data_IF_539263035863
#
_entry.id   IF_539263035863
#
_cell.length_a   1.000
_cell.length_b   1.000
_cell.length_c   1.000
_cell.angle_alpha   90.00
_cell.angle_beta   90.00
_cell.angle_gamma   90.00
#
_symmetry.space_group_name_H-M   'P 1'
#
loop_
_entity.id
_entity.type
_entity.pdbx_description
1 polymer ?
#
# COMPACT_ATOMS: atom_id res chain seq x y z
N UNK A 1 16.51 27.75 -2.46
CA UNK A 1 16.62 26.60 -3.23
C UNK A 1 15.94 25.42 -2.60
N UNK A 2 15.56 24.73 -3.53
CA UNK A 2 14.85 23.70 -3.01
C UNK A 2 15.18 22.22 -3.42
N UNK A 3 15.03 21.49 -2.72
CA UNK A 3 15.38 19.89 -2.97
C UNK A 3 14.03 19.04 -2.29
N UNK A 4 13.68 18.11 -3.05
CA UNK A 4 12.69 17.09 -2.15
C UNK A 4 13.00 16.14 -1.27
N UNK A 5 12.06 16.95 -0.04
CA UNK A 5 12.98 16.37 1.03
C UNK A 5 12.14 15.00 1.28
N UNK A 6 12.90 13.92 2.29
CA UNK A 6 11.99 12.86 3.05
C UNK A 6 11.37 13.16 3.90
N UNK A 7 10.37 12.03 4.03
CA UNK A 7 9.65 12.24 5.64
C UNK A 7 10.30 10.82 6.14
N UNK A 8 9.64 9.78 6.88
CA UNK A 8 9.72 9.17 7.92
C UNK A 8 10.70 7.85 7.12
N UNK A 9 10.54 7.55 5.76
CA UNK A 9 9.97 6.12 4.98
C UNK A 9 10.99 6.84 4.22
N UNK A 10 12.40 5.87 4.00
CA UNK A 10 13.30 5.76 3.22
C UNK A 10 13.35 5.24 1.67
N UNK A 11 12.88 5.89 0.64
CA UNK A 11 12.05 5.68 -0.14
C UNK A 11 13.31 5.90 -1.64
N UNK A 12 13.16 5.05 -2.65
CA UNK A 12 13.98 5.10 -3.62
C UNK A 12 13.68 6.57 -4.73
N UNK A 13 14.97 7.52 -4.51
CA UNK A 13 14.56 8.93 -5.21
C UNK A 13 15.44 9.30 -5.50
N UNK A 14 14.99 10.68 -6.63
CA UNK A 14 15.82 10.65 -7.89
C UNK A 14 16.28 11.77 -7.32
N UNK A 15 16.49 12.76 -6.40
CA UNK A 15 16.78 13.85 -5.20
C UNK A 15 18.16 13.82 -5.05
N UNK A 16 18.55 12.59 -4.51
CA UNK A 16 20.24 12.18 -4.79
C UNK A 16 20.43 10.93 -5.63
N UNK A 17 21.41 10.85 -6.26
CA UNK A 17 21.34 9.40 -6.78
C UNK A 17 23.42 9.19 -6.81
N UNK A 18 23.34 7.96 -6.39
CA UNK A 18 24.38 7.03 -6.23
C UNK A 18 24.78 6.81 -8.21
N UNK A 19 25.69 7.56 -8.82
CA UNK A 19 26.17 6.85 -10.08
C UNK A 19 27.42 5.79 -10.00
N UNK A 20 27.38 4.59 -11.27
CA UNK A 20 28.05 3.94 -11.84
C UNK A 20 29.62 4.09 -11.46
N UNK A 21 29.73 5.53 -11.19
CA UNK A 21 31.22 5.93 -11.09
C UNK A 21 31.64 6.19 -9.59
N UNK A 22 30.85 5.90 -8.97
CA UNK A 22 30.74 6.56 -7.82
C UNK A 22 30.16 8.13 -7.22
N UNK A 23 30.16 8.76 -8.50
CA UNK A 23 29.76 10.05 -8.31
C UNK A 23 28.67 10.27 -7.79
N UNK A 24 28.03 11.45 -6.62
CA UNK A 24 26.68 11.57 -6.36
C UNK A 24 26.10 12.38 -6.93
N UNK A 25 25.28 12.41 -7.51
CA UNK A 25 24.29 13.22 -8.71
C UNK A 25 23.26 13.61 -7.37
N UNK A 26 23.03 15.50 -6.79
CA UNK A 26 21.90 16.06 -6.37
C UNK A 26 20.83 16.58 -7.02
N UNK A 27 20.12 16.35 -6.99
CA UNK A 27 18.92 17.35 -8.31
C UNK A 27 18.12 18.42 -7.35
N UNK A 28 18.20 19.35 -7.48
CA UNK A 28 17.50 20.69 -7.31
C UNK A 28 16.86 21.49 -7.84
N UNK A 29 15.92 22.35 -7.44
CA UNK A 29 15.62 23.64 -8.11
C UNK A 29 16.17 25.01 -7.16
N UNK A 30 16.29 26.14 -8.08
CA UNK A 30 17.04 27.57 -7.86
C UNK A 30 15.79 28.10 -8.42
N UNK A 31 14.95 28.99 -7.42
CA UNK A 31 14.35 29.84 -8.24
C UNK A 31 15.32 31.43 -8.52
N UNK A 32 15.43 31.82 -9.64
CA UNK A 32 16.62 33.15 -9.58
C UNK A 32 16.28 34.09 -9.64
N UNK A 33 16.86 34.86 -8.94
CA UNK A 33 16.66 36.10 -8.54
C UNK A 33 15.97 37.31 -9.25
N UNK A 34 15.05 38.25 -9.36
CA UNK A 34 14.39 39.00 -10.38
C UNK A 34 13.85 40.12 -9.21
N UNK A 35 13.97 41.21 -10.04
CA UNK A 35 12.81 42.45 -9.65
C UNK A 35 12.32 42.48 -10.86
N UNK A 36 11.13 42.31 -10.61
CA UNK A 36 10.04 42.34 -11.93
C UNK A 36 10.95 41.45 -12.70
N UNK A 37 11.17 41.76 -14.14
CA UNK A 37 11.82 40.94 -15.19
C UNK A 37 12.93 41.65 -15.54
N UNK A 38 13.80 41.89 -14.27
CA UNK A 38 15.16 42.42 -14.17
C UNK A 38 16.07 41.19 -13.52
N UNK A 39 16.98 40.52 -14.23
CA UNK A 39 17.94 39.67 -13.43
C UNK A 39 18.87 40.49 -12.58
N UNK A 40 18.46 40.25 -11.10
CA UNK A 40 19.82 40.61 -10.20
C UNK A 40 20.39 39.82 -9.88
N UNK A 41 21.78 39.74 -10.92
CA UNK A 41 22.87 39.30 -10.78
C UNK A 41 23.61 39.17 -9.65
N UNK A 42 24.04 40.03 -8.68
CA UNK A 42 24.83 40.15 -7.46
C UNK A 42 23.74 38.83 -6.51
N UNK A 43 22.82 38.22 -6.47
CA UNK A 43 22.12 37.79 -5.93
C UNK A 43 22.19 36.48 -6.57
N UNK A 44 22.14 36.30 -7.66
CA UNK A 44 21.92 35.19 -8.81
C UNK A 44 23.69 34.78 -8.08
N UNK A 45 24.64 35.15 -8.38
CA UNK A 45 25.98 34.80 -7.96
C UNK A 45 26.35 34.32 -6.36
N UNK A 46 25.34 35.08 -5.35
CA UNK A 46 26.01 34.68 -4.42
C UNK A 46 24.86 33.73 -4.13
N UNK A 47 23.62 33.16 -4.39
CA UNK A 47 23.10 32.41 -4.52
C UNK A 47 24.10 30.79 -5.19
N UNK A 48 24.55 30.91 -6.78
CA UNK A 48 24.89 29.96 -7.40
C UNK A 48 26.62 29.84 -7.39
N UNK A 49 26.85 30.94 -6.51
CA UNK A 49 28.84 30.58 -6.98
C UNK A 49 29.20 30.74 -4.99
N UNK A 50 28.06 31.35 -4.48
CA UNK A 50 29.07 30.98 -2.74
C UNK A 50 28.03 29.99 -2.08
N UNK A 51 26.97 30.56 -1.88
CA UNK A 51 25.66 29.45 -0.92
C UNK A 51 26.01 27.95 -1.79
N UNK A 52 25.38 27.45 -2.71
CA UNK A 52 25.59 26.66 -3.74
C UNK A 52 26.50 25.52 -3.38
N UNK A 53 27.73 26.10 -3.73
CA UNK A 53 29.33 25.22 -3.61
C UNK A 53 29.58 24.90 -1.78
N UNK A 54 29.07 25.77 -1.19
CA UNK A 54 29.82 25.41 0.44
C UNK A 54 28.25 24.54 1.10
N UNK A 55 27.22 24.40 0.51
CA UNK A 55 26.40 23.54 0.49
C UNK A 55 26.79 21.98 0.12
N UNK A 56 27.20 22.20 -0.98
CA UNK A 56 27.48 21.14 -1.46
C UNK A 56 28.88 20.20 -1.03
N UNK A 57 29.57 20.72 -0.34
CA UNK A 57 30.56 20.82 0.59
C UNK A 57 30.42 19.81 1.62
N UNK A 58 29.37 20.89 2.16
CA UNK A 58 29.16 20.19 3.79
C UNK A 58 27.86 19.36 3.91
N UNK A 59 27.26 18.49 2.63
CA UNK A 59 25.98 17.96 2.78
C UNK A 59 26.70 16.74 1.75
N UNK A 60 27.12 16.85 0.46
CA UNK A 60 28.01 15.92 0.17
C UNK A 60 29.16 15.15 -0.23
N UNK A 61 30.18 16.09 0.39
CA UNK A 61 31.21 15.52 0.51
C UNK A 61 31.39 14.33 2.02
N UNK A 62 31.75 13.02 2.12
CA UNK A 62 31.67 12.32 3.38
C UNK A 62 32.43 12.95 4.14
N UNK A 63 33.52 13.28 4.00
CA UNK A 63 34.73 14.21 4.85
C UNK A 63 33.83 15.06 5.84
N UNK A 64 33.04 15.92 5.52
CA UNK A 64 32.26 16.89 6.34
C UNK A 64 30.82 15.93 7.10
N UNK A 65 30.53 14.68 6.64
CA UNK A 65 29.06 13.91 7.44
C UNK A 65 29.73 13.74 8.89
N UNK A 66 28.59 13.16 9.11
CA UNK A 66 28.90 12.25 10.62
C UNK A 66 28.86 11.10 10.13
N UNK A 67 29.89 10.32 9.69
CA UNK A 67 30.26 8.95 9.06
C UNK A 67 29.46 7.73 10.15
N UNK A 68 29.83 8.03 11.61
CA UNK A 68 28.64 6.42 12.31
C UNK A 68 27.22 6.95 12.25
N UNK A 69 26.81 8.39 11.74
CA UNK A 69 24.92 8.76 11.67
C UNK A 69 24.65 8.22 10.51
N UNK A 70 25.98 8.03 9.51
CA UNK A 70 25.67 7.48 8.33
C UNK A 70 25.77 5.75 8.04
N UNK A 71 26.61 5.47 8.41
CA UNK A 71 27.07 4.08 8.75
C UNK A 71 25.71 2.94 9.20
N UNK A 72 25.34 4.03 10.33
CA UNK A 72 24.15 2.92 11.69
C UNK A 72 22.74 3.35 10.27
N UNK A 73 22.57 4.53 9.73
CA UNK A 73 21.81 4.54 8.80
C UNK A 73 21.82 3.66 7.66
N UNK A 74 22.51 3.70 6.99
CA UNK A 74 22.34 2.24 5.79
C UNK A 74 22.75 0.66 6.75
N UNK A 75 23.42 0.47 7.51
CA UNK A 75 23.06 -0.36 8.26
C UNK A 75 21.70 -1.13 8.63
N UNK A 76 20.94 0.21 9.15
CA UNK A 76 19.42 -0.40 10.02
C UNK A 76 19.06 -0.31 7.92
N UNK A 77 19.07 0.09 7.08
CA UNK A 77 18.16 -0.20 6.01
C UNK A 77 18.57 -1.44 5.81
N UNK A 78 19.54 -1.62 5.61
CA UNK A 78 20.53 -3.30 5.34
C UNK A 78 19.63 -4.22 6.04
N UNK A 79 19.56 -4.41 7.26
CA UNK A 79 18.85 -4.94 8.32
C UNK A 79 17.03 -5.09 8.12
N UNK A 80 16.60 -3.75 7.35
CA UNK A 80 15.03 -3.71 7.04
C UNK A 80 14.78 -4.82 5.86
N UNK A 81 15.63 -4.51 5.06
CA UNK A 81 15.84 -5.29 3.41
C UNK A 81 15.67 -7.06 4.05
N UNK A 82 17.13 -6.85 4.59
CA UNK A 82 17.39 -8.25 4.95
C UNK A 82 16.06 -9.29 5.55
N UNK A 83 15.53 -8.54 6.64
CA UNK A 83 14.12 -8.66 7.78
C UNK A 83 12.62 -9.35 6.54
N UNK A 84 13.13 -8.79 5.74
CA UNK A 84 11.77 -8.67 4.58
C UNK A 84 12.20 -9.78 4.06
N UNK A 85 13.20 -9.54 3.38
CA UNK A 85 13.27 -10.51 2.65
C UNK A 85 13.56 -12.16 3.17
N UNK A 86 13.55 -12.35 4.36
CA UNK A 86 13.10 -13.31 5.38
C UNK A 86 11.95 -13.78 5.65
N UNK A 87 10.58 -13.23 5.62
CA UNK A 87 9.49 -13.10 6.13
C UNK A 87 9.33 -14.33 5.05
N UNK A 88 9.20 -14.37 3.96
CA UNK A 88 8.75 -15.92 3.19
C UNK A 88 9.24 -16.98 3.51
N UNK A 89 10.45 -16.71 3.80
CA UNK A 89 11.21 -18.42 4.32
C UNK A 89 10.43 -19.04 5.75
N UNK A 90 9.96 -17.93 6.35
CA UNK A 90 9.30 -18.51 7.36
C UNK A 90 8.03 -18.43 7.61
N UNK A 91 7.01 -18.61 6.15
CA UNK A 91 5.82 -18.63 5.97
C UNK A 91 5.03 -17.45 6.96
N UNK A 92 5.88 -16.07 6.97
CA UNK A 92 5.57 -14.96 7.27
C UNK A 92 5.30 -13.71 6.15
N UNK A 93 3.99 -13.11 6.43
CA UNK A 93 4.14 -11.96 5.57
C UNK A 93 3.89 -10.58 6.26
N UNK A 94 4.37 -10.48 7.78
CA UNK A 94 5.03 -9.25 8.71
C UNK A 94 5.31 -9.84 9.44
N UNK A 95 6.19 -9.01 10.37
CA UNK A 95 7.15 -8.64 11.55
C UNK A 95 6.94 -7.97 12.26
N UNK A 96 6.79 -7.79 13.56
CA UNK A 96 6.80 -6.46 14.48
C UNK A 96 7.76 -7.51 15.56
N UNK A 97 8.68 -6.26 15.60
CA UNK A 97 10.03 -6.08 16.36
C UNK A 97 9.21 -5.49 18.17
N UNK A 98 10.11 -6.38 18.94
CA UNK A 98 9.55 -6.46 20.37
C UNK A 98 10.43 -5.03 20.64
N UNK A 99 10.02 -4.34 21.36
CA UNK A 99 10.34 -2.57 21.30
C UNK A 99 9.81 -1.90 20.72
N UNK A 100 9.16 -2.20 19.55
CA UNK A 100 9.05 -1.16 18.45
C UNK A 100 7.43 -0.28 19.39
N UNK A 101 7.73 1.06 18.17
CA UNK A 101 7.35 1.95 18.90
C UNK A 101 5.84 2.35 17.79
N UNK A 102 5.08 1.89 17.99
CA UNK A 102 4.00 1.92 16.67
C UNK A 102 3.00 3.57 16.20
N UNK A 103 2.57 3.60 17.75
CA UNK A 103 2.13 4.71 17.77
C UNK A 103 2.50 6.27 17.05
N UNK A 104 2.24 7.26 16.20
CA UNK A 104 2.51 8.19 15.86
C UNK A 104 2.20 9.79 16.79
N UNK A 105 2.88 10.67 17.10
CA UNK A 105 2.78 11.86 17.66
C UNK A 105 1.46 12.62 17.64
N UNK A 106 1.01 12.57 15.96
CA UNK A 106 -0.30 12.90 15.78
C UNK A 106 -0.71 12.33 14.19
N UNK A 107 -1.90 12.87 14.27
CA UNK A 107 -2.72 12.33 13.03
C UNK A 107 -1.97 13.36 11.74
N UNK A 108 -1.49 14.25 11.91
CA UNK A 108 -0.51 15.27 11.88
C UNK A 108 1.26 15.24 11.33
N UNK A 109 1.55 14.52 12.28
CA UNK A 109 2.92 14.25 12.41
C UNK A 109 3.29 12.92 12.44
N UNK A 110 4.15 12.15 11.40
CA UNK A 110 4.75 11.12 11.43
C UNK A 110 5.69 11.00 12.07
N UNK A 111 6.48 11.56 12.87
CA UNK A 111 7.20 11.09 14.13
C UNK A 111 6.78 9.81 15.14
N UNK A 112 7.30 8.97 16.03
CA UNK A 112 7.20 8.71 17.11
C UNK A 112 6.53 9.05 18.54
N UNK A 113 5.55 8.21 18.80
CA UNK A 113 4.96 8.89 20.07
C UNK A 113 5.84 8.81 21.38
N UNK A 114 6.07 10.01 21.56
CA UNK A 114 6.79 9.75 23.07
C UNK A 114 6.11 9.36 24.32
N UNK A 115 6.99 8.34 25.02
CA UNK A 115 6.17 8.02 26.36
C UNK A 115 5.08 6.41 25.71
N UNK A 116 4.75 6.39 24.60
CA UNK A 116 4.42 5.51 24.23
C UNK A 116 4.77 4.03 24.76
N UNK A 117 3.75 2.86 24.87
CA UNK A 117 3.71 1.82 25.24
C UNK A 117 4.51 0.83 23.88
N UNK A 118 5.76 0.62 24.43
CA UNK A 118 6.70 -0.26 23.40
C UNK A 118 5.83 -1.58 23.17
N UNK A 119 6.01 -2.00 21.88
CA UNK A 119 5.30 -3.41 21.74
C UNK A 119 5.94 -4.69 22.22
N UNK A 120 5.31 -5.57 22.58
CA UNK A 120 5.97 -6.67 22.94
C UNK A 120 4.85 -7.94 22.53
N UNK A 121 5.92 -8.73 21.76
CA UNK A 121 5.22 -9.95 21.13
C UNK A 121 4.36 -11.19 22.27
N UNK A 122 3.52 -11.63 22.04
CA UNK A 122 3.07 -12.59 21.85
C UNK A 122 3.79 -13.80 22.76
N UNK A 123 4.20 -14.34 23.26
CA UNK A 123 4.99 -15.74 23.75
C UNK A 123 4.79 -16.88 22.40
N UNK A 124 3.74 -16.84 22.21
CA UNK A 124 3.24 -17.76 21.09
C UNK A 124 3.57 -17.67 20.03
N UNK A 125 3.82 -16.69 19.16
CA UNK A 125 4.07 -15.65 18.24
C UNK A 125 5.47 -15.43 17.74
N UNK A 126 6.14 -15.11 18.82
CA UNK A 126 7.49 -14.79 18.90
C UNK A 126 8.58 -15.32 18.05
N UNK A 127 9.23 -14.72 16.94
CA UNK A 127 10.16 -15.56 16.53
C UNK A 127 11.72 -14.38 16.31
N UNK A 128 12.64 -15.45 16.29
CA UNK A 128 13.57 -14.24 16.18
C UNK A 128 14.57 -14.61 14.51
N UNK A 129 14.75 -13.40 13.75
CA UNK A 129 15.53 -13.03 12.92
C UNK A 129 16.80 -12.72 13.21
N UNK A 130 18.21 -13.18 12.30
CA UNK A 130 19.50 -12.79 12.96
C UNK A 130 19.79 -12.04 11.08
N UNK A 131 20.01 -10.76 11.90
CA UNK A 131 20.29 -9.74 10.51
C UNK A 131 21.87 -9.37 10.29
N UNK A 132 22.02 -8.71 9.13
CA UNK A 132 23.76 -8.70 9.02
C UNK A 132 24.06 -7.71 10.39
N UNK A 133 23.53 -6.65 10.39
CA UNK A 133 23.90 -5.57 11.41
C UNK A 133 23.79 -5.53 12.44
N UNK A 134 22.44 -5.37 12.97
CA UNK A 134 21.80 -5.91 14.41
C UNK A 134 22.05 -6.60 14.77
N UNK A 135 22.29 -8.48 14.13
CA UNK A 135 22.45 -9.71 15.12
C UNK A 135 20.90 -10.37 14.84
N UNK A 136 20.76 -10.92 16.23
CA UNK A 136 19.46 -11.40 16.47
C UNK A 136 18.36 -10.47 17.21
N UNK A 137 17.54 -10.58 16.12
CA UNK A 137 16.22 -9.40 16.75
C UNK A 137 15.09 -10.41 16.87
N UNK A 138 14.35 -9.77 18.05
CA UNK A 138 13.09 -11.11 18.70
C UNK A 138 11.75 -10.36 18.07
N UNK A 139 10.79 -10.70 17.73
CA UNK A 139 9.54 -9.80 17.23
C UNK A 139 8.16 -10.66 17.07
N UNK A 140 6.86 -10.25 16.81
CA UNK A 140 6.00 -10.96 16.75
C UNK A 140 6.19 -11.17 15.40
N UNK A 141 6.06 -12.84 14.21
CA UNK A 141 6.04 -13.31 13.24
C UNK A 141 4.38 -13.04 13.05
N UNK A 142 3.86 -12.51 12.20
CA UNK A 142 2.47 -12.51 11.75
C UNK A 142 2.17 -13.86 10.23
N UNK A 143 2.00 -14.91 10.59
CA UNK A 143 2.01 -15.96 9.91
C UNK A 143 0.97 -15.90 8.36
N UNK A 144 1.57 -16.90 7.55
CA UNK A 144 0.90 -16.50 6.30
C UNK A 144 -0.76 -17.20 6.31
N UNK A 145 -1.83 -16.59 5.75
CA UNK A 145 -3.07 -17.36 6.22
C UNK A 145 -4.32 -15.67 6.51
N UNK A 146 -5.06 -16.51 7.42
CA UNK A 146 -6.30 -15.08 7.92
C UNK A 146 -5.52 -14.93 9.16
N UNK A 147 -5.22 -13.49 9.48
CA UNK A 147 -5.00 -12.76 10.83
C UNK A 147 -5.87 -12.15 10.90
N UNK A 148 -6.82 -11.95 12.79
CA UNK A 148 -7.76 -11.01 13.06
C UNK A 148 -6.48 -10.10 14.00
N UNK A 149 -7.03 -9.10 14.34
CA UNK A 149 -6.49 -7.69 15.44
C UNK A 149 -7.69 -7.59 15.72
N UNK A 150 -7.68 -8.09 17.15
CA UNK A 150 -9.34 -7.15 17.95
C UNK A 150 -9.61 -6.79 19.14
N UNK A 151 -10.49 -6.11 20.13
CA UNK A 151 -9.90 -5.61 21.03
C UNK A 151 -11.19 -4.75 21.01
N UNK A 152 -11.19 -3.73 22.39
CA UNK A 152 -11.86 -2.43 22.68
C UNK A 152 -11.76 -1.29 21.69
N UNK A 153 -12.50 -0.68 21.18
CA UNK A 153 -11.87 0.94 21.01
C UNK A 153 -10.95 1.78 21.59
N UNK A 154 -10.08 2.49 20.79
CA UNK A 154 -8.44 3.10 21.45
C UNK A 154 -8.08 2.17 22.35
N UNK A 155 -8.00 0.31 22.18
CA UNK A 155 -6.78 0.02 22.70
C UNK A 155 -5.44 -0.48 21.90
N UNK A 156 -5.47 0.07 20.62
CA UNK A 156 -4.09 0.34 19.31
C UNK A 156 -4.24 -0.78 18.57
N UNK A 157 -5.66 -1.10 17.83
CA UNK A 157 -5.91 -2.12 17.06
C UNK A 157 -5.45 -1.76 15.41
N UNK A 158 -5.90 -0.47 15.31
CA UNK A 158 -5.80 0.06 13.78
C UNK A 158 -4.28 0.68 14.37
N UNK A 159 -4.03 0.95 15.05
CA UNK A 159 -2.25 1.38 15.37
C UNK A 159 -1.04 -0.04 14.95
N UNK A 160 -1.99 -0.72 15.32
CA UNK A 160 -0.78 -2.22 15.04
C UNK A 160 -1.20 -2.16 13.40
N UNK A 161 -2.30 -2.24 13.26
CA UNK A 161 -2.51 -2.51 11.01
C UNK A 161 -1.83 -1.57 10.60
N UNK A 162 -1.75 -0.27 11.20
CA UNK A 162 -1.43 1.05 10.60
C UNK A 162 0.51 0.91 10.00
N UNK A 163 0.72 -0.01 11.26
CA UNK A 163 2.69 0.14 11.40
C UNK A 163 2.76 -1.02 10.44
N UNK A 164 1.66 -2.04 10.78
CA UNK A 164 2.32 -2.76 9.54
C UNK A 164 1.90 -2.64 7.82
N UNK A 165 0.86 -2.07 7.53
CA UNK A 165 0.84 -1.28 6.53
C UNK A 165 1.54 -0.20 6.17
N UNK A 166 2.65 0.47 6.84
CA UNK A 166 3.70 1.01 6.59
C UNK A 166 5.08 0.23 6.48
N UNK A 167 5.18 -1.22 7.00
CA UNK A 167 6.21 -2.13 6.82
C UNK A 167 6.47 -2.31 5.33
N UNK A 168 5.71 -2.04 4.47
CA UNK A 168 5.93 -2.27 3.32
C UNK A 168 7.30 -1.46 2.53
N UNK A 169 7.85 -0.36 3.43
CA UNK A 169 8.85 0.56 3.49
C UNK A 169 9.42 0.50 4.00
N UNK A 170 11.02 0.84 4.31
CA UNK A 170 12.00 1.35 5.09
C UNK A 170 11.95 2.23 5.82
N UNK A 171 11.83 3.01 6.93
CA UNK A 171 12.17 3.69 7.42
C UNK A 171 13.50 4.27 8.41
N UNK A 172 13.66 5.05 9.14
CA UNK A 172 14.92 5.87 9.59
C UNK A 172 14.89 5.33 10.57
N UNK A 173 16.27 5.39 11.26
CA UNK A 173 16.50 5.10 12.12
C UNK A 173 15.84 5.91 13.58
N UNK A 174 15.39 5.24 14.15
CA UNK A 174 14.71 5.72 15.91
C UNK A 174 13.18 6.49 15.35
N UNK A 175 12.67 5.88 14.17
CA UNK A 175 11.58 6.02 13.59
C UNK A 175 10.45 5.30 14.63
N UNK A 176 11.09 4.27 15.23
CA UNK A 176 10.40 3.55 15.98
C UNK A 176 9.60 1.80 15.37
N UNK A 177 9.14 2.44 13.82
CA UNK A 177 8.73 1.26 13.01
C UNK A 177 9.84 1.01 12.43
N UNK A 178 11.28 0.68 11.79
CA UNK A 178 12.09 0.28 11.36
C UNK A 178 11.63 -1.31 11.03
N UNK A 179 12.11 -1.97 12.41
CA UNK A 179 12.12 -3.25 12.24
C UNK A 179 10.75 -3.95 12.25
N UNK A 180 9.61 -3.33 11.98
CA UNK A 180 8.47 -3.73 11.33
C UNK A 180 8.35 -3.43 9.95
N UNK A 181 8.35 -4.83 9.20
CA UNK A 181 8.43 -4.94 7.99
C UNK A 181 7.23 -5.99 7.46
N UNK A 182 6.70 -5.86 6.57
CA UNK A 182 5.37 -6.66 5.63
C UNK A 182 6.03 -6.97 4.01
N UNK A 183 5.44 -7.82 3.56
CA UNK A 183 5.18 -8.29 2.28
C UNK A 183 5.19 -7.15 1.30
N UNK A 184 6.14 -7.43 0.46
CA UNK A 184 6.39 -5.94 -0.65
C UNK A 184 5.07 -5.65 -1.17
N UNK A 185 4.58 -7.21 -1.63
CA UNK A 185 2.59 -7.52 -2.17
C UNK A 185 1.67 -6.64 -1.93
N UNK A 186 1.81 -6.56 -0.17
CA UNK A 186 0.60 -6.15 0.48
C UNK A 186 0.10 -4.79 0.20
N UNK A 187 -1.65 -5.26 0.02
CA UNK A 187 -2.47 -3.90 -0.47
C UNK A 187 -3.54 -3.86 1.27
N UNK A 188 -3.64 -2.65 0.79
CA UNK A 188 -4.20 -1.89 2.13
C UNK A 188 -5.57 -1.56 1.15
N UNK A 189 -6.67 -2.29 1.70
CA UNK A 189 -7.90 -2.65 0.82
C UNK A 189 -9.15 -1.57 2.32
N UNK A 190 -10.39 -0.77 1.47
CA UNK A 190 -11.10 -0.18 1.72
C UNK A 190 -12.26 -0.09 1.12
N UNK A 191 -13.28 0.48 1.41
CA UNK A 191 -14.33 1.32 0.89
C UNK A 191 -14.28 2.35 0.13
N UNK A 192 -14.61 2.81 -0.96
CA UNK A 192 -14.24 3.67 -2.08
C UNK A 192 -15.82 4.39 -2.94
N UNK A 193 -16.57 4.76 -2.00
CA UNK A 193 -18.10 5.16 -2.42
C UNK A 193 -17.52 6.42 -3.26
N UNK A 194 -18.28 6.39 -4.81
CA UNK A 194 -17.93 7.14 -5.77
C UNK A 194 -16.96 6.84 -7.18
N UNK A 195 -16.02 6.30 -6.68
CA UNK A 195 -15.32 5.89 -7.57
C UNK A 195 -15.06 5.05 -8.88
N UNK A 196 -14.55 5.50 -9.74
CA UNK A 196 -15.12 4.47 -11.29
C UNK A 196 -14.49 3.18 -11.32
N UNK A 197 -15.20 2.28 -11.81
CA UNK A 197 -14.71 1.05 -12.07
C UNK A 197 -14.78 0.61 -14.00
N UNK A 198 -13.79 -0.14 -14.03
CA UNK A 198 -13.76 -0.14 -16.00
C UNK A 198 -13.32 -1.94 -16.25
N UNK A 199 -13.97 -2.96 -16.64
CA UNK A 199 -14.08 -3.80 -17.03
C UNK A 199 -13.51 -5.17 -15.59
N UNK A 200 -14.12 -5.03 -14.21
CA UNK A 200 -13.58 -5.86 -13.48
C UNK A 200 -14.62 -6.92 -12.98
N UNK A 201 -13.80 -8.14 -12.89
CA UNK A 201 -14.66 -9.16 -12.76
C UNK A 201 -14.85 -9.39 -11.30
N UNK A 202 -15.93 -8.56 -10.60
CA UNK A 202 -16.38 -8.62 -9.39
C UNK A 202 -17.45 -9.76 -8.73
N UNK A 203 -17.70 -10.86 -9.93
CA UNK A 203 -18.41 -11.84 -9.85
C UNK A 203 -18.20 -12.70 -8.28
N UNK A 204 -17.01 -13.08 -8.19
CA UNK A 204 -16.55 -13.49 -7.13
C UNK A 204 -17.46 -13.01 -5.69
N UNK A 205 -17.33 -11.70 -5.39
CA UNK A 205 -18.38 -10.92 -4.48
C UNK A 205 -19.90 -10.65 -4.83
N UNK A 206 -19.84 -10.13 -5.90
CA UNK A 206 -21.27 -9.32 -6.40
C UNK A 206 -21.79 -10.31 -7.61
N UNK A 207 -22.80 -10.67 -7.61
CA UNK A 207 -23.86 -11.54 -8.49
C UNK A 207 -25.47 -10.51 -8.57
N UNK A 208 -25.84 -10.73 -9.60
CA UNK A 208 -27.34 -10.57 -9.72
C UNK A 208 -27.86 -8.86 -9.87
N UNK A 209 -26.48 -8.36 -9.88
CA UNK A 209 -27.09 -6.85 -9.98
C UNK A 209 -28.70 -5.95 -10.52
N UNK A 210 -29.18 -5.11 -10.07
CA UNK A 210 -30.22 -4.38 -10.81
C UNK A 210 -29.91 -4.22 -12.16
N UNK A 211 -31.31 -3.84 -12.83
CA UNK A 211 -30.95 -3.96 -14.65
C UNK A 211 -29.87 -4.72 -15.42
N UNK A 212 -29.29 -6.34 -14.62
CA UNK A 212 -28.89 -7.09 -15.46
C UNK A 212 -27.21 -6.78 -15.64
N UNK A 213 -26.95 -5.87 -14.75
CA UNK A 213 -25.29 -5.41 -15.01
C UNK A 213 -24.44 -6.49 -14.97
N UNK A 214 -23.20 -6.51 -15.92
CA UNK A 214 -22.67 -7.99 -16.04
C UNK A 214 -21.80 -8.03 -14.95
N UNK A 215 -21.45 -8.94 -14.15
CA UNK A 215 -20.11 -8.92 -13.00
C UNK A 215 -19.35 -9.62 -13.33
N UNK A 216 -19.20 -10.29 -14.60
CA UNK A 216 -17.85 -10.44 -14.97
C UNK A 216 -16.63 -9.48 -15.55
N UNK A 217 -17.76 -8.66 -16.25
CA UNK A 217 -16.73 -7.24 -17.05
C UNK A 217 -17.44 -5.85 -16.78
N UNK A 218 -17.41 -5.80 -14.78
CA UNK A 218 -17.95 -4.70 -14.19
C UNK A 218 -17.69 -3.33 -14.65
N UNK A 219 -18.11 -2.44 -15.25
CA UNK A 219 -18.29 -0.73 -15.41
C UNK A 219 -19.27 -0.30 -14.67
N UNK A 220 -18.95 0.93 -13.84
CA UNK A 220 -19.36 1.84 -13.42
C UNK A 220 -18.75 3.50 -13.13
N UNK A 221 -19.40 4.71 -13.31
CA UNK A 221 -18.55 6.14 -13.04
C UNK A 221 -18.77 6.51 -11.46
N UNK A 222 -19.74 5.22 -11.05
CA UNK A 222 -20.23 5.65 -9.69
C UNK A 222 -20.48 4.18 -8.75
N UNK A 223 -19.10 3.74 -8.30
CA UNK A 223 -19.09 2.61 -7.54
C UNK A 223 -19.65 2.32 -6.04
N UNK A 224 -21.24 1.54 -5.54
CA UNK A 224 -21.28 2.10 -4.20
C UNK A 224 -19.99 1.33 -3.04
N UNK A 225 -19.88 1.29 -1.57
CA UNK A 225 -18.79 1.23 -1.02
C UNK A 225 -18.77 -0.39 -0.76
N UNK A 226 -19.72 -1.08 -1.24
CA UNK A 226 -19.53 -2.83 -1.42
C UNK A 226 -19.07 -3.43 -2.51
N UNK A 227 -18.92 -2.44 -3.63
CA UNK A 227 -18.97 -2.81 -5.04
C UNK A 227 -16.97 -2.46 -5.11
N UNK A 228 -17.19 -0.84 -4.96
CA UNK A 228 -15.79 -0.68 -5.00
C UNK A 228 -14.78 -1.29 -3.78
N UNK A 229 -15.22 -2.14 -3.04
CA UNK A 229 -14.37 -2.44 -1.94
C UNK A 229 -14.21 -4.25 -2.17
N UNK A 230 -15.48 -4.85 -3.31
CA UNK A 230 -15.11 -5.79 -3.75
C UNK A 230 -14.16 -6.01 -5.21
N UNK A 231 -13.96 -4.36 -6.35
CA UNK A 231 -12.88 -4.12 -6.84
C UNK A 231 -11.49 -4.03 -6.40
N UNK A 232 -11.14 -3.12 -5.11
CA UNK A 232 -9.95 -3.36 -4.79
C UNK A 232 -9.28 -4.11 -4.53
N UNK A 233 -9.72 -5.29 -3.92
CA UNK A 233 -9.91 -6.95 -3.59
C UNK A 233 -9.47 -7.31 -4.83
N UNK A 234 -9.97 -7.30 -6.23
CA UNK A 234 -10.00 -8.23 -7.38
C UNK A 234 -8.57 -7.51 -8.12
N UNK A 235 -8.20 -6.59 -8.17
CA UNK A 235 -7.68 -4.92 -8.91
C UNK A 235 -6.13 -5.50 -8.12
N UNK A 236 -6.37 -5.56 -6.56
CA UNK A 236 -4.86 -5.27 -5.93
C UNK A 236 -4.14 -6.82 -6.27
N UNK A 237 -5.38 -8.26 -6.34
CA UNK A 237 -4.82 -9.37 -7.00
C UNK A 237 -4.43 -9.50 -8.58
N UNK A 238 -4.64 -8.62 -9.06
CA UNK A 238 -4.41 -8.74 -10.20
C UNK A 238 -3.28 -8.01 -10.18
N UNK A 239 -2.97 -7.24 -9.33
CA UNK A 239 -1.68 -6.40 -9.53
C UNK A 239 -0.60 -7.16 -9.37
N UNK A 240 -1.09 -8.39 -8.74
CA UNK A 240 0.15 -9.43 -8.02
C UNK A 240 0.07 -9.74 -6.10
N UNK A 241 -0.60 -8.82 -5.63
CA UNK A 241 -1.27 -8.60 -4.25
C UNK A 241 -0.85 -10.09 -3.83
N UNK A 242 -0.26 -10.68 -2.72
CA UNK A 242 -0.47 -11.68 -1.65
C UNK A 242 -0.75 -11.55 -0.46
N UNK A 243 -0.99 -10.46 -0.21
CA UNK A 243 -1.03 -9.95 1.36
C UNK A 243 -2.50 -8.29 1.34
N UNK A 244 -3.46 -8.75 1.97
CA UNK A 244 -4.95 -8.02 2.09
C UNK A 244 -4.54 -7.63 3.47
N UNK A 245 -4.90 -6.31 3.10
CA UNK A 245 -4.95 -5.72 4.66
C UNK A 245 -5.80 -4.83 4.93
N UNK A 246 -6.95 -5.01 5.93
CA UNK A 246 -8.58 -4.53 6.19
C UNK A 246 -8.46 -3.92 7.46
N UNK A 247 -9.35 -2.49 7.69
CA UNK A 247 -9.70 -2.13 8.76
C UNK A 247 -11.03 -2.27 8.82
N UNK A 248 -12.26 -3.02 9.53
CA UNK A 248 -13.30 -3.05 9.71
C UNK A 248 -14.16 -1.91 9.63
N UNK A 249 -12.95 -0.35 10.22
CA UNK A 249 -13.97 0.67 10.06
C UNK A 249 -13.61 1.46 8.90
N UNK A 250 -13.17 1.13 8.09
CA UNK A 250 -13.28 1.57 6.70
C UNK A 250 -13.74 0.78 5.47
N UNK A 251 -13.86 -0.56 5.88
CA UNK A 251 -14.49 -1.29 5.00
C UNK A 251 -16.40 -0.80 5.40
N UNK A 252 -17.18 -1.36 3.78
CA UNK A 252 -18.37 -1.72 3.54
C UNK A 252 -19.10 -2.71 4.70
N UNK A 253 -20.23 -2.46 5.54
CA UNK A 253 -20.68 -3.48 6.59
C UNK A 253 -21.00 -4.42 5.89
N UNK A 254 -22.01 -4.41 4.90
CA UNK A 254 -22.92 -5.26 4.05
C UNK A 254 -22.01 -6.11 3.13
N UNK A 255 -20.58 -5.72 2.83
CA UNK A 255 -19.50 -6.59 2.42
C UNK A 255 -19.02 -7.42 3.52
N UNK A 256 -18.17 -7.04 4.43
CA UNK A 256 -17.88 -7.74 5.07
C UNK A 256 -18.56 -8.99 5.68
N UNK A 257 -19.51 -8.63 6.29
CA UNK A 257 -20.81 -9.48 6.98
C UNK A 257 -22.13 -9.49 6.32
N UNK A 258 -23.24 -10.88 6.91
CA UNK A 258 -24.56 -10.47 6.20
C UNK A 258 -25.15 -11.39 7.80
N UNK A 259 -25.66 -10.28 8.09
CA UNK A 259 -26.85 -10.53 9.21
C UNK A 259 -27.99 -11.39 9.15
N UNK A 260 -27.99 -12.31 10.07
CA UNK A 260 -28.64 -13.28 10.20
C UNK A 260 -30.03 -13.01 9.67
N UNK A 261 -30.72 -12.37 10.06
CA UNK A 261 -32.15 -11.51 10.16
C UNK A 261 -32.53 -11.10 8.94
N UNK A 262 -31.11 -10.07 8.62
CA UNK A 262 -31.48 -10.14 7.08
C UNK A 262 -31.39 -10.82 5.97
N UNK A 263 -30.91 -11.75 6.54
CA UNK A 263 -30.84 -13.36 5.35
C UNK A 263 -32.32 -13.96 5.66
N UNK A 264 -32.60 -13.52 6.92
CA UNK A 264 -34.22 -14.36 7.02
C UNK A 264 -35.04 -13.58 6.04
N UNK A 265 -35.19 -12.10 6.63
CA UNK A 265 -35.89 -11.16 5.16
C UNK A 265 -36.23 -11.10 4.05
N UNK A 266 -34.61 -11.17 3.35
CA UNK A 266 -34.36 -10.74 2.26
C UNK A 266 -33.47 -12.39 1.35
N UNK A 267 -34.37 -13.30 1.09
CA UNK A 267 -33.82 -14.02 0.30
C UNK A 267 -32.63 -14.12 -0.43
N UNK A 268 -32.14 -15.25 -0.62
CA UNK A 268 -30.57 -15.64 -0.73
C UNK A 268 -30.30 -15.25 -1.92
N UNK A 269 -31.58 -15.35 -2.91
CA UNK A 269 -31.70 -14.98 -4.76
C UNK A 269 -32.13 -13.56 -5.23
N UNK A 270 -32.00 -12.85 -4.12
CA UNK A 270 -31.87 -11.07 -3.85
C UNK A 270 -31.27 -10.46 -3.13
N UNK A 271 -30.32 -11.41 -2.71
CA UNK A 271 -29.12 -10.71 -1.87
C UNK A 271 -27.89 -10.66 -3.05
N UNK A 272 -27.43 -9.49 -3.57
CA UNK A 272 -26.41 -9.77 -5.10
C UNK A 272 -24.96 -9.72 -4.10
N UNK A 273 -24.87 -9.98 -2.98
CA UNK A 273 -23.30 -9.64 -2.07
C UNK A 273 -23.53 -10.91 -1.39
N UNK A 274 -22.07 -11.30 -2.15
CA UNK A 274 -21.37 -12.61 -1.04
C UNK A 274 -20.07 -12.00 -0.41
N UNK A 275 -20.77 -11.94 1.01
CA UNK A 275 -19.55 -11.40 2.24
C UNK A 275 -18.46 -11.65 2.12
N UNK A 276 -17.67 -10.81 2.49
CA UNK A 276 -15.60 -11.05 2.32
C UNK A 276 -15.56 -12.72 3.14
N UNK A 277 -16.17 -12.92 4.57
CA UNK A 277 -16.34 -13.62 5.26
C UNK A 277 -16.44 -15.28 4.46
N UNK A 278 -16.92 -15.64 3.70
CA UNK A 278 -17.72 -16.51 2.71
C UNK A 278 -16.60 -17.00 1.82
N UNK A 279 -15.34 -16.13 1.12
CA UNK A 279 -14.62 -15.63 0.22
C UNK A 279 -12.92 -16.01 1.07
N UNK A 280 -12.34 -15.16 2.42
CA UNK A 280 -11.69 -15.19 2.96
C UNK A 280 -10.82 -16.23 2.53
N UNK A 281 -11.15 -17.73 2.86
CA UNK A 281 -10.80 -18.93 3.31
C UNK A 281 -10.50 -19.37 1.84
N UNK A 282 -10.81 -19.15 0.75
CA UNK A 282 -10.93 -19.56 -0.62
C UNK A 282 -9.68 -18.39 -1.38
N UNK A 283 -9.24 -17.34 -0.79
CA UNK A 283 -8.29 -16.53 -1.03
C UNK A 283 -6.55 -16.63 -0.15
N UNK A 284 -6.76 -17.38 1.47
CA UNK A 284 -6.12 -18.40 2.06
C UNK A 284 -5.35 -19.03 1.32
N UNK A 285 -6.18 -20.28 0.82
CA UNK A 285 -5.56 -21.31 0.02
C UNK A 285 -5.51 -21.01 -1.61
N UNK A 286 -5.75 -20.26 -2.09
CA UNK A 286 -4.97 -19.36 -2.94
C UNK A 286 -3.64 -18.80 -3.21
N UNK A 287 -3.78 -18.73 -1.41
CA UNK A 287 -1.60 -18.43 -1.45
C UNK A 287 -1.75 -17.01 -1.07
N UNK A 288 -3.09 -16.14 -0.98
CA UNK A 288 -3.25 -14.93 -0.49
C UNK A 288 -3.85 -14.69 0.67
N UNK A 289 -3.17 -14.20 1.74
CA UNK A 289 -3.13 -14.19 3.41
C UNK A 289 -4.18 -12.23 3.53
N UNK A 290 -4.96 -12.40 4.67
CA UNK A 290 -5.42 -11.45 5.37
C UNK A 290 -4.82 -11.34 6.54
N UNK A 291 -4.88 -9.80 6.65
CA UNK A 291 -4.68 -9.22 8.12
C UNK A 291 -5.93 -7.88 8.51
N UNK A 292 -6.70 -8.06 9.50
CA UNK A 292 -7.94 -7.55 9.48
C UNK A 292 -7.85 -7.34 11.13
N UNK A 293 -8.22 -5.96 10.66
CA UNK A 293 -9.00 -5.20 12.34
C UNK A 293 -10.38 -5.13 12.44
N UNK A 294 -10.99 -6.12 13.22
CA UNK A 294 -12.33 -6.21 13.59
C UNK A 294 -12.43 -5.85 14.92
N UNK A 295 -13.59 -5.29 15.26
CA UNK A 295 -13.88 -4.84 16.46
C UNK A 295 -15.56 -4.75 16.64
N UNK A 296 -16.26 -5.13 15.44
CA UNK A 296 -17.60 -5.64 15.50
C UNK A 296 -18.17 -7.04 15.20
N UNK A 297 -17.19 -7.04 14.30
CA UNK A 297 -18.01 -8.94 14.23
C UNK A 297 -17.26 -10.03 14.60
N UNK A 298 -17.81 -11.09 15.40
CA UNK A 298 -17.42 -12.29 15.98
C UNK A 298 -17.05 -12.93 14.88
N UNK A 299 -18.09 -13.17 13.74
CA UNK A 299 -18.34 -14.32 12.78
C UNK A 299 -17.25 -14.91 12.75
N UNK A 300 -15.61 -13.77 12.05
CA UNK A 300 -15.12 -13.69 11.57
C UNK A 300 -13.73 -14.88 12.52
N UNK A 301 -13.74 -15.11 13.92
CA UNK A 301 -13.76 -16.11 14.33
C UNK A 301 -12.86 -17.34 13.62
N UNK A 302 -14.50 -17.67 13.41
CA UNK A 302 -14.59 -19.13 12.57
C UNK A 302 -13.73 -19.75 11.62
N UNK A 303 -13.09 -18.49 11.01
CA UNK A 303 -12.33 -18.47 9.38
C UNK A 303 -10.79 -18.14 9.77
N UNK A 304 -10.63 -17.37 11.38
CA UNK A 304 -9.31 -16.99 11.64
C UNK A 304 -8.11 -18.14 11.49
N UNK A 305 -6.43 -18.30 11.30
CA UNK A 305 -6.10 -18.67 12.04
C UNK A 305 -4.94 -18.27 13.01
N UNK A 306 -5.30 -17.26 13.26
CA UNK A 306 -4.92 -16.31 14.42
C UNK A 306 -6.18 -15.49 14.70
N UNK A 307 -5.81 -14.67 16.29
CA UNK A 307 -6.33 -13.78 16.54
C UNK A 307 -5.69 -13.14 17.83
N UNK A 308 -5.23 -12.07 17.51
CA UNK A 308 -4.32 -11.31 18.41
C UNK A 308 -5.60 -9.89 18.91
N UNK A 309 -5.62 -10.40 20.38
CA UNK A 309 -6.12 -9.34 21.48
C UNK A 309 -5.05 -8.15 21.33
N UNK A 310 -5.53 -7.05 21.04
CA UNK A 310 -5.11 -5.69 21.69
C UNK A 310 -5.86 -4.90 23.00
N UNK A 311 -5.33 -4.97 24.11
CA UNK A 311 -5.82 -4.83 25.30
C UNK A 311 -4.43 -3.54 26.03
N UNK A 312 -4.87 -2.02 26.46
CA UNK A 312 -4.12 -1.39 26.89
C UNK A 312 -2.90 -1.05 26.31
N UNK A 313 -3.07 -1.30 24.73
CA UNK A 313 -1.74 -1.10 23.77
C UNK A 313 -0.76 -2.51 23.77
N UNK A 314 -1.51 -3.85 24.37
CA UNK A 314 -0.70 -4.74 24.43
C UNK A 314 -0.68 -5.82 23.74
N UNK A 315 -0.54 -6.66 22.85
CA UNK A 315 -0.64 -7.21 22.00
C UNK A 315 -0.76 -8.85 22.99
N UNK A 316 -1.65 -10.16 22.94
CA UNK A 316 -2.34 -10.62 23.11
C UNK A 316 -2.53 -12.07 22.20
N UNK A 317 -2.25 -13.61 21.85
CA UNK A 317 -2.52 -14.35 21.09
C UNK A 317 -3.73 -14.99 21.98
N UNK A 318 -5.10 -14.35 21.35
CA UNK A 318 -6.50 -14.84 22.21
C UNK A 318 -6.79 -16.03 20.80
N UNK A 319 -6.21 -16.65 20.10
CA UNK A 319 -6.51 -18.08 19.34
C UNK A 319 -7.13 -18.77 19.11
N UNK A 320 -6.90 -20.01 20.95
CA UNK A 320 -7.62 -20.20 21.68
C UNK A 320 -9.32 -20.04 22.46
N UNK A 321 -9.26 -18.52 22.61
CA UNK A 321 -10.23 -17.84 23.24
C UNK A 321 -11.28 -17.91 21.94
N UNK A 322 -10.47 -17.53 21.23
CA UNK A 322 -11.97 -17.14 20.10
C UNK A 322 -12.54 -18.33 19.55
N UNK A 323 -11.48 -19.60 19.41
CA UNK A 323 -12.37 -21.01 18.84
C UNK A 323 -12.95 -21.50 19.99
N UNK A 324 -12.99 -20.96 21.29
CA UNK A 324 -13.90 -21.25 22.43
C UNK A 324 -14.89 -20.52 22.52
N UNK A 325 -15.24 -19.18 21.75
CA UNK A 325 -16.40 -18.46 21.28
C UNK A 325 -17.31 -19.22 20.54
N UNK A 326 -16.33 -19.42 19.40
CA UNK A 326 -17.53 -20.24 18.38
C UNK A 326 -18.27 -21.40 18.82
N UNK A 327 -17.03 -22.20 19.24
CA UNK A 327 -17.79 -23.57 19.52
C UNK A 327 -19.09 -23.03 20.92
N UNK A 328 -18.95 -22.49 21.80
CA UNK A 328 -20.16 -22.50 22.96
C UNK A 328 -21.01 -21.45 22.37
N UNK A 329 -20.88 -20.77 21.12
CA UNK A 329 -21.84 -19.67 20.80
C UNK A 329 -23.34 -21.09 19.45
N UNK A 330 -22.10 -21.86 19.20
CA UNK A 330 -22.70 -22.51 18.36
C UNK A 330 -23.66 -23.45 18.91
N UNK A 331 -23.03 -23.98 20.28
CA UNK A 331 -23.66 -24.70 21.19
C UNK A 331 -24.92 -24.26 21.52
N UNK A 332 -24.94 -22.91 22.02
CA UNK A 332 -26.24 -22.06 22.48
C UNK A 332 -27.40 -22.05 21.74
N UNK A 333 -27.21 -21.80 20.40
CA UNK A 333 -28.00 -21.04 19.31
C UNK A 333 -28.37 -22.60 18.32
N UNK A 334 -27.30 -23.19 18.81
CA UNK A 334 -27.83 -24.57 17.38
C UNK A 334 -27.60 -24.21 16.49
N UNK A 335 -27.20 -22.47 15.82
CA UNK A 335 -26.82 -22.31 14.65
C UNK A 335 -24.84 -22.97 14.65
N UNK A 336 -24.83 -23.61 13.67
CA UNK A 336 -23.36 -24.01 13.31
C UNK A 336 -22.52 -23.52 12.68
N UNK A 337 -20.75 -23.54 12.33
CA UNK A 337 -20.25 -22.79 11.92
C UNK A 337 -21.06 -22.18 10.11
N UNK A 338 -20.57 -21.09 10.38
CA UNK A 338 -21.11 -20.55 8.33
C UNK A 338 -21.15 -21.47 7.65
N UNK A 339 -21.91 -21.76 6.58
CA UNK A 339 -21.72 -22.46 5.25
C UNK A 339 -20.95 -21.78 4.99
N UNK A 340 -19.73 -22.06 4.64
CA UNK A 340 -18.23 -21.17 3.91
C UNK A 340 -18.84 -21.81 2.52
N UNK A 341 -18.06 -20.58 1.87
CA UNK A 341 -18.44 -21.17 0.02
C UNK A 341 -17.00 -21.75 0.05
N UNK A 342 -17.26 -23.23 0.25
CA UNK A 342 -15.94 -23.89 -0.38
C UNK A 342 -15.04 -24.05 -1.87
N UNK A 343 -16.56 -23.39 -2.35
CA UNK A 343 -16.27 -22.97 -3.96
C UNK A 343 -14.34 -22.49 -4.44
N UNK A 344 -13.74 -22.79 -4.78
CA UNK A 344 -12.40 -22.32 -5.64
C UNK A 344 -12.73 -21.22 -5.81
N UNK A 345 -12.19 -19.55 -5.88
CA UNK A 345 -12.60 -18.40 -6.74
C UNK A 345 -11.81 -18.98 -8.47
N UNK A 346 -12.90 -17.90 -9.00
CA UNK A 346 -12.85 -18.29 -10.06
C UNK A 346 -11.30 -18.12 -10.72
N UNK A 347 -10.41 -19.04 -12.07
CA UNK A 347 -9.31 -18.36 -13.03
C UNK A 347 -9.44 -17.18 -12.97
N UNK A 348 -8.48 -16.13 -12.56
CA UNK A 348 -8.62 -14.60 -13.15
C UNK A 348 -7.91 -14.20 -14.07
N UNK A 349 -8.76 -13.62 -15.43
CA UNK A 349 -8.33 -13.38 -16.54
C UNK A 349 -7.55 -12.31 -16.55
N UNK A 350 -6.54 -11.45 -16.97
CA UNK A 350 -6.11 -10.34 -16.79
C UNK A 350 -6.87 -9.64 -17.78
N UNK A 351 -6.84 -8.17 -17.27
CA UNK A 351 -7.54 -7.48 -18.17
C UNK A 351 -6.89 -6.76 -18.89
N UNK A 352 -7.09 -6.61 -20.53
CA UNK A 352 -7.45 -5.72 -21.46
C UNK A 352 -7.38 -4.27 -21.10
N UNK A 353 -6.50 -3.45 -21.38
CA UNK A 353 -6.25 -2.21 -21.30
C UNK A 353 -6.45 -1.06 -22.53
N UNK A 354 -7.45 -0.77 -23.19
CA UNK A 354 -7.53 -0.14 -24.47
C UNK A 354 -6.72 1.42 -24.16
N UNK A 355 -7.17 1.90 -23.15
CA UNK A 355 -7.02 3.36 -22.95
C UNK A 355 -6.79 3.65 -21.85
N UNK A 356 -6.02 4.70 -21.04
CA UNK A 356 -6.09 5.25 -19.64
C UNK A 356 -6.23 6.25 -19.62
N UNK A 357 -5.71 7.43 -20.32
CA UNK A 357 -6.12 8.92 -20.87
C UNK A 357 -5.97 9.73 -21.92
N UNK A 358 -6.96 10.30 -22.20
CA UNK A 358 -7.43 10.96 -23.56
C UNK A 358 -6.40 11.53 -24.13
N UNK A 359 -5.53 12.49 -23.41
CA UNK A 359 -4.44 13.23 -24.07
C UNK A 359 -2.73 12.81 -22.95
N UNK A 360 -2.02 12.29 -23.44
CA UNK A 360 -0.77 12.14 -23.13
C UNK A 360 0.31 13.15 -22.69
N UNK A 361 -0.20 14.06 -23.84
CA UNK A 361 1.16 15.25 -24.12
C UNK A 361 0.17 16.77 -22.79
N UNK A 362 -1.06 16.09 -22.16
CA UNK A 362 -1.86 17.55 -21.46
C UNK A 362 -0.51 17.49 -20.37
N UNK A 363 -0.47 18.38 -19.41
CA UNK A 363 -0.05 19.20 -18.29
C UNK A 363 -0.15 18.27 -17.29
N UNK A 364 0.66 17.73 -16.60
CA UNK A 364 0.10 16.99 -15.41
C UNK A 364 0.82 17.88 -14.11
N UNK A 365 0.28 17.61 -12.78
CA UNK A 365 -0.18 18.77 -11.97
C UNK A 365 -0.08 17.47 -10.73
N UNK A 366 0.79 17.70 -9.87
CA UNK A 366 0.63 16.50 -8.39
C UNK A 366 0.44 18.18 -7.37
N UNK A 367 -0.52 17.98 -6.43
CA UNK A 367 -1.04 18.50 -5.53
C UNK A 367 -0.87 18.05 -3.97
N UNK A 368 -1.43 17.43 -4.11
CA UNK A 368 -1.04 16.62 -2.76
C UNK A 368 -0.22 15.09 -2.71
N UNK A 369 -0.27 14.26 -1.74
CA UNK A 369 0.25 12.95 -1.91
C UNK A 369 -0.84 12.17 -2.61
N UNK A 370 -2.54 12.43 -2.68
CA UNK A 370 -2.98 11.55 -3.16
C UNK A 370 -4.08 12.18 -3.89
N UNK A 371 -3.52 12.79 -5.05
CA UNK A 371 -4.31 14.13 -5.64
C UNK A 371 -3.75 14.60 -6.75
N UNK A 372 -3.90 14.23 -8.13
CA UNK A 372 -3.20 14.69 -9.24
C UNK A 372 -3.72 14.83 -10.27
N UNK A 373 -3.73 15.33 -11.43
CA UNK A 373 -4.38 16.13 -12.21
C UNK A 373 -3.26 15.98 -13.99
N UNK A 374 -4.13 15.16 -14.53
CA UNK A 374 -3.58 15.10 -15.69
C UNK A 374 -4.73 16.10 -17.09
N UNK A 375 -4.25 17.07 -17.70
CA UNK A 375 -4.87 17.79 -18.01
C UNK A 375 -6.25 18.44 -17.33
N UNK A 376 -7.25 18.10 -17.80
CA UNK A 376 -8.68 18.51 -17.27
C UNK A 376 -8.86 17.19 -16.30
N UNK A 377 -8.70 16.14 -16.06
CA UNK A 377 -8.68 14.39 -15.68
C UNK A 377 -8.11 14.81 -14.86
N UNK A 378 -9.42 14.72 -12.96
CA UNK A 378 -8.52 14.63 -11.86
C UNK A 378 -8.39 13.15 -11.56
N UNK A 379 -7.44 12.86 -10.89
CA UNK A 379 -6.58 11.50 -10.10
C UNK A 379 -6.72 11.58 -8.83
N UNK A 380 -7.77 11.23 -8.26
CA UNK A 380 -8.30 10.73 -6.68
C UNK A 380 -7.58 9.61 -6.41
N UNK A 381 -6.52 9.51 -5.38
CA UNK A 381 -5.63 8.23 -4.69
C UNK A 381 -6.22 7.89 -3.31
N UNK A 382 -7.17 9.13 -2.46
CA UNK A 382 -7.50 9.42 -1.36
C UNK A 382 -7.54 7.82 -0.82
N UNK A 383 -7.97 7.03 -1.40
CA UNK A 383 -8.42 5.53 -1.43
C UNK A 383 -6.94 4.44 -1.00
N UNK A 384 -5.74 4.95 -1.97
CA UNK A 384 -4.19 4.19 -1.68
C UNK A 384 -3.94 4.89 -1.00
N UNK A 385 -4.08 4.39 0.75
CA UNK A 385 -3.58 5.13 1.96
C UNK A 385 -2.12 4.83 2.21
N UNK A 386 -1.31 3.65 1.22
CA UNK A 386 -0.08 3.19 1.08
C UNK A 386 0.57 4.21 0.27
N UNK A 387 0.04 5.36 -0.19
CA UNK A 387 1.06 6.36 -0.77
C UNK A 387 1.44 6.81 0.46
N UNK A 388 2.69 7.58 0.58
CA UNK A 388 3.70 8.19 1.57
C UNK A 388 4.12 9.50 1.25
N UNK A 389 4.37 9.89 0.02
CA UNK A 389 5.27 10.83 -0.81
C UNK A 389 4.52 11.39 -2.28
N UNK A 390 4.62 12.90 -2.09
CA UNK A 390 4.13 13.69 -3.29
C UNK A 390 4.78 12.86 -4.63
N UNK A 391 6.14 12.93 -4.55
CA UNK A 391 6.80 12.68 -5.51
C UNK A 391 6.79 10.96 -5.94
N UNK A 392 6.40 10.10 -5.27
CA UNK A 392 5.64 8.38 -5.80
C UNK A 392 4.46 9.03 -6.79
N UNK A 393 3.76 9.59 -5.81
CA UNK A 393 2.25 10.39 -6.89
C UNK A 393 2.67 10.86 -8.39
N UNK A 394 3.80 11.64 -8.43
CA UNK A 394 4.29 12.35 -9.56
C UNK A 394 4.81 10.99 -10.42
N UNK A 395 5.67 10.02 -10.00
CA UNK A 395 6.75 9.38 -10.43
C UNK A 395 5.11 8.11 -11.03
N UNK A 396 3.64 8.01 -10.52
CA UNK A 396 3.14 7.36 -11.39
C UNK A 396 1.84 8.00 -12.46
N UNK A 397 2.10 9.18 -11.95
CA UNK A 397 1.20 9.99 -13.35
C UNK A 397 2.28 10.12 -14.56
N UNK A 398 3.06 10.36 -14.17
CA UNK A 398 4.08 10.30 -15.00
C UNK A 398 4.53 8.99 -15.88
N UNK A 399 4.56 8.13 -15.09
CA UNK A 399 4.45 6.57 -15.10
C UNK A 399 2.88 5.97 -16.79
N UNK A 400 1.71 6.71 -16.03
CA UNK A 400 0.71 6.42 -16.86
C UNK A 400 0.47 7.22 -17.96
N UNK A 401 1.35 8.20 -18.35
CA UNK A 401 1.47 9.01 -19.35
C UNK A 401 2.38 8.50 -20.16
N UNK A 402 3.23 7.95 -19.88
CA UNK A 402 4.45 6.99 -20.44
C UNK A 402 3.81 6.05 -21.38
N UNK A 403 3.26 5.35 -20.30
CA UNK A 403 2.15 3.70 -20.77
C UNK A 403 1.35 3.88 -22.00
N UNK A 404 0.61 5.33 -21.77
CA UNK A 404 -0.51 5.77 -22.83
C UNK A 404 0.01 5.94 -24.78
N UNK A 405 1.39 6.48 -24.36
CA UNK A 405 2.11 6.99 -25.36
C UNK A 405 3.30 6.20 -26.23
N UNK A 406 3.54 5.17 -25.14
CA UNK A 406 4.36 4.32 -25.64
C UNK A 406 4.00 2.86 -25.91
N UNK A 407 3.05 2.38 -25.44
CA UNK A 407 2.66 0.95 -24.80
C UNK A 407 0.91 1.07 -25.75
N UNK A 408 0.21 2.05 -25.60
CA UNK A 408 -1.09 1.86 -25.78
C UNK A 408 -1.34 2.16 -27.48
N UNK A 409 -0.36 3.20 -27.79
CA UNK A 409 -0.73 3.59 -29.06
C UNK A 409 -0.42 2.97 -30.45
N UNK A 410 0.16 1.66 -29.79
CA UNK A 410 0.92 0.59 -31.14
C UNK A 410 -0.28 -0.59 -31.00
N UNK A 411 -0.75 -1.16 -30.13
CA UNK A 411 -2.37 -2.07 -30.84
C UNK A 411 -2.50 -2.50 -29.40
N UNK A 412 -4.62 -2.29 -29.31
CA UNK A 412 -4.97 -2.07 -28.16
C UNK A 412 -5.51 -3.62 -27.57
N UNK A 413 -3.86 -4.30 -27.09
CA UNK A 413 -4.07 -6.14 -26.66
C UNK A 413 -3.41 -6.45 -25.66
N UNK A 414 -2.75 -5.18 -25.14
CA UNK A 414 -1.66 -4.90 -23.92
C UNK A 414 -2.80 -5.76 -22.25
N UNK A 415 -2.50 -6.48 -21.52
CA UNK A 415 -3.09 -6.49 -20.29
C UNK A 415 -2.48 -5.36 -19.04
N UNK A 416 -3.55 -5.37 -18.20
CA UNK A 416 -2.86 -4.31 -16.93
C UNK A 416 -1.59 -5.08 -16.43
N UNK A 417 -1.48 -6.17 -15.82
CA UNK A 417 -0.04 -7.11 -15.32
C UNK A 417 1.20 -6.49 -16.64
N UNK A 418 0.56 -6.69 -17.84
CA UNK A 418 2.01 -6.35 -18.69
C UNK A 418 2.47 -4.80 -18.99
N UNK A 419 1.25 -4.30 -19.21
CA UNK A 419 1.55 -2.98 -18.50
C UNK A 419 2.33 -2.75 -17.37
N UNK A 420 2.10 -3.14 -15.98
CA UNK A 420 3.07 -2.99 -14.95
C UNK A 420 4.37 -3.41 -15.55
N UNK A 421 4.69 -4.61 -15.48
CA UNK A 421 5.73 -5.15 -16.17
C UNK A 421 6.90 -4.17 -17.00
N UNK A 422 5.92 -4.02 -18.01
CA UNK A 422 6.42 -2.52 -19.03
C UNK A 422 7.27 -1.20 -17.71
N UNK A 423 6.57 -0.93 -16.86
CA UNK A 423 7.07 0.16 -16.03
C UNK A 423 7.81 -0.23 -14.65
N UNK A 424 8.01 -1.64 -14.54
CA UNK A 424 9.02 -2.13 -13.48
C UNK A 424 10.21 -2.52 -14.00
N UNK A 425 10.49 -2.96 -15.46
CA UNK A 425 11.50 -3.20 -16.49
C UNK A 425 12.10 -1.98 -16.70
N UNK A 426 11.31 -0.88 -17.05
CA UNK A 426 11.79 0.77 -17.44
C UNK A 426 12.62 0.96 -16.25
N UNK A 427 11.80 1.11 -14.79
CA UNK A 427 12.59 1.09 -13.88
C UNK A 427 13.89 0.37 -13.40
N UNK A 428 13.82 -0.78 -14.03
CA UNK A 428 15.12 -1.58 -13.56
C UNK A 428 16.05 -1.43 -14.26
N UNK A 429 16.14 -0.25 -15.30
CA UNK A 429 16.65 0.15 -16.13
C UNK A 429 17.81 1.00 -15.29
N UNK A 430 19.23 1.06 -16.03
CA UNK A 430 20.15 2.35 -15.63
C UNK A 430 19.86 3.89 -15.27
N UNK A 431 18.74 3.79 -16.27
CA UNK A 431 17.98 5.07 -16.19
C UNK A 431 17.00 5.07 -14.69
N UNK A 432 16.57 4.12 -14.36
CA UNK A 432 15.86 3.62 -13.25
C UNK A 432 14.50 4.59 -13.24
N UNK A 433 14.27 6.02 -12.17
CA UNK A 433 13.57 6.91 -12.23
C UNK A 433 13.28 8.26 -13.49
N UNK A 434 14.32 8.08 -14.22
CA UNK A 434 14.59 9.22 -15.53
C UNK A 434 14.31 8.18 -16.75
N UNK A 435 13.75 6.75 -16.44
CA UNK A 435 13.08 6.10 -17.77
C UNK A 435 11.53 6.83 -17.77
N UNK A 436 11.37 7.34 -16.84
CA UNK A 436 9.37 7.94 -16.28
C UNK A 436 9.31 9.04 -16.97
N UNK A 437 10.53 10.12 -17.48
CA UNK A 437 10.66 11.02 -18.28
C UNK A 437 11.89 11.50 -19.18
N UNK A 438 11.71 11.30 -20.20
CA UNK A 438 12.89 11.00 -21.07
C UNK A 438 13.03 12.22 -21.39
N UNK A 439 15.03 12.79 -21.35
CA UNK A 439 15.23 13.68 -21.57
C UNK A 439 15.12 14.95 -20.75
N UNK A 440 14.43 14.19 -19.45
CA UNK A 440 14.11 15.32 -18.20
C UNK A 440 14.76 14.73 -17.17
N UNK A 441 15.51 15.85 -16.25
CA UNK A 441 16.28 14.80 -14.83
C UNK A 441 15.45 15.62 -13.63
N UNK A 442 14.34 14.95 -13.76
CA UNK A 442 13.37 15.75 -12.24
C UNK A 442 13.82 14.99 -10.91
N UNK A 443 14.31 15.79 -10.53
CA UNK A 443 14.47 15.75 -8.78
C UNK A 443 13.39 15.52 -7.71
N UNK A 444 12.25 15.16 -8.23
CA UNK A 444 11.30 14.80 -7.28
C UNK A 444 10.30 13.88 -8.19
N UNK A 445 10.89 13.02 -8.33
CA UNK A 445 10.56 11.28 -7.96
C UNK A 445 10.74 10.36 -7.26
N UNK A 446 9.74 9.78 -7.02
CA UNK A 446 10.29 8.58 -5.81
C UNK A 446 9.76 7.28 -6.68
N UNK A 447 10.47 6.14 -6.40
CA UNK A 447 9.70 4.66 -7.38
C UNK A 447 8.56 4.11 -6.19
N UNK A 448 7.38 4.19 -7.35
CA UNK A 448 6.43 3.92 -6.90
C UNK A 448 6.17 2.06 -6.26
N UNK A 449 5.09 1.71 -6.00
CA UNK A 449 4.99 -0.18 -6.06
C UNK A 449 4.35 -0.40 -6.83
N UNK A 450 4.74 -1.78 -7.50
CA UNK A 450 3.06 -2.43 -8.61
C UNK A 450 1.80 -2.16 -8.37
N UNK A 451 1.60 -2.28 -6.71
CA UNK A 451 0.16 -1.91 -6.17
C UNK A 451 -0.69 -0.46 -6.28
N UNK A 452 0.19 0.64 -6.17
CA UNK A 452 0.08 2.20 -6.48
C UNK A 452 0.23 2.19 -8.06
N UNK A 453 1.24 2.19 -8.77
CA UNK A 453 0.72 1.74 -10.31
C UNK A 453 -0.53 1.15 -10.55
N UNK A 454 -0.86 0.20 -10.19
CA UNK A 454 -2.29 -0.54 -10.93
C UNK A 454 -3.33 0.29 -10.01
N UNK A 455 -3.11 0.88 -8.64
CA UNK A 455 -4.52 1.37 -8.30
C UNK A 455 -4.39 2.56 -8.78
N UNK A 456 -3.56 3.47 -9.05
CA UNK A 456 -3.93 4.44 -9.81
C UNK A 456 -4.30 4.27 -11.33
N UNK A 457 -3.94 4.07 -12.15
CA UNK A 457 -4.72 3.25 -13.38
C UNK A 457 -6.08 3.15 -13.34
N UNK A 458 -6.52 2.25 -12.48
CA UNK A 458 -7.94 1.58 -11.87
C UNK A 458 -8.68 2.86 -11.42
N UNK A 459 -8.17 4.34 -11.42
CA UNK A 459 -9.15 5.39 -11.16
C UNK A 459 -9.18 6.37 -11.88
N UNK A 460 -8.68 5.65 -13.02
CA UNK A 460 -8.88 7.08 -14.33
C UNK A 460 -10.38 7.11 -14.64
N UNK A 461 -10.36 8.17 -14.47
CA UNK A 461 -12.19 8.07 -14.98
C UNK A 461 -12.24 7.93 -16.66
N UNK A 462 -10.96 8.03 -16.98
CA UNK A 462 -11.08 8.04 -18.36
C UNK A 462 -10.71 6.45 -18.68
N UNK A 463 -10.24 5.52 -17.76
CA UNK A 463 -9.91 4.33 -18.14
C UNK A 463 -10.97 3.48 -19.47
N UNK A 464 -10.57 2.48 -20.03
CA UNK A 464 -10.88 1.63 -20.62
C UNK A 464 -10.79 0.84 -20.67
N UNK A 465 -10.99 -0.74 -19.89
CA UNK A 465 -10.66 -2.13 -19.98
C UNK A 465 -11.47 -2.98 -19.90
N UNK A 466 -11.17 -4.13 -20.22
CA UNK A 466 -12.59 -5.28 -20.46
C UNK A 466 -12.06 -7.06 -20.15
N UNK A 467 -12.72 -7.83 -19.48
CA UNK A 467 -12.19 -8.23 -19.37
C UNK A 467 -11.85 -9.80 -20.17
N UNK A 468 -12.17 -9.36 -21.28
CA UNK A 468 -11.67 -10.10 -22.70
C UNK A 468 -11.26 -9.45 -23.52
#
# INVERSE_FOLDING_TARGET
MTIDTPGQEVLDRSSVLLLPDGCVECRFTVALPARGRTVMGRAAHQALCVWLPEIARTSLCFGSLDADALEAHCAAVEDQRALREWLPTQGLVAFVADGAVLPRASGANDEPMRGAVPFESPGALRVEASLPNAGTVSGMGVRTGVSLIVGGGFHGKSTLLKAIERGVYDHVPGDGRELVVTADSAAKIRAEDGRSVSGVDISPFIANLPYGKDTADFSTGDASGSTSQATNIVEALEAGSRLLLLDEDTCATNFMVRDERMAALVAADREPITPFIARVRALAAAGVSCVMVIGGCGEYFSVADCTLRMDSFRCYDATAEARDVVERFAAATGVGALALDAQPLPPRAPRRVDALVADASAKCAVRAVDRAQIGELEVDLGGVEQLVDKSQTRAVIDAVCLLQRSVLSRAGTTTLPQLLDHIEEALGTPAGLDSLAPGSFMGNYVRPRRVELAAAVNRLRSLRASAK
#
